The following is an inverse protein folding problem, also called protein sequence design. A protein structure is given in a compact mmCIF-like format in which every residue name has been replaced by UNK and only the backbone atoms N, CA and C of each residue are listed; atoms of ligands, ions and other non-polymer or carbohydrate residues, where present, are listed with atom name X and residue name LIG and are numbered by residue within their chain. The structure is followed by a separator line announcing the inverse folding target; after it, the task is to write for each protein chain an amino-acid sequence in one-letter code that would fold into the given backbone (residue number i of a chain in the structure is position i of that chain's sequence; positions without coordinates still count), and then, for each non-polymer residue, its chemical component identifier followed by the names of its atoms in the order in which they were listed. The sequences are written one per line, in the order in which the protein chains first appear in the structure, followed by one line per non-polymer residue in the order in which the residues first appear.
data_IF_737984738430
#
_entry.id   IF_737984738430
#
_cell.length_a   1.000
_cell.length_b   1.000
_cell.length_c   1.000
_cell.angle_alpha   90.00
_cell.angle_beta   90.00
_cell.angle_gamma   90.00
#
_symmetry.space_group_name_H-M   'P 1'
#
loop_
_entity.id
_entity.type
_entity.pdbx_description
1 polymer ?
#
# COMPACT_ATOMS: atom_id res chain seq x y z
N UNK A 1 -15.75 0.21 16.34
CA UNK A 1 -15.76 -0.86 15.26
C UNK A 1 -14.75 -1.93 15.71
N UNK A 2 -15.29 -3.47 15.15
CA UNK A 2 -14.55 -4.61 15.70
C UNK A 2 -13.35 -4.40 14.49
N UNK A 3 -12.09 -4.84 14.96
CA UNK A 3 -10.81 -5.42 14.19
C UNK A 3 -11.23 -5.40 13.13
N UNK A 4 -11.75 -5.99 12.44
CA UNK A 4 -12.52 -6.20 10.83
C UNK A 4 -12.82 -5.46 10.41
N UNK A 5 -14.26 -4.42 11.15
CA UNK A 5 -14.42 -3.40 10.26
C UNK A 5 -13.87 -1.91 10.50
N UNK A 6 -12.67 -1.93 11.08
CA UNK A 6 -11.33 -1.05 11.16
C UNK A 6 -10.06 -1.59 10.10
N UNK A 7 -10.08 -2.51 10.21
CA UNK A 7 -9.40 -3.17 8.59
C UNK A 7 -9.57 -2.75 7.45
N UNK A 8 -11.08 -3.09 7.40
CA UNK A 8 -12.13 -2.81 5.71
C UNK A 8 -11.30 -0.94 5.59
N UNK A 9 -12.44 -0.60 6.84
CA UNK A 9 -12.64 0.53 6.30
C UNK A 9 -10.86 1.37 6.06
N UNK A 10 -9.58 1.14 7.40
CA UNK A 10 -8.51 1.93 7.02
C UNK A 10 -7.68 1.14 5.45
N UNK A 11 -8.09 -0.03 5.14
CA UNK A 11 -7.84 -0.51 3.60
C UNK A 11 -8.60 0.42 2.76
N UNK A 12 -9.86 0.56 2.63
CA UNK A 12 -10.54 1.23 1.63
C UNK A 12 -9.89 3.13 1.86
N UNK A 13 -9.96 3.72 3.34
CA UNK A 13 -9.19 4.94 3.33
C UNK A 13 -7.70 5.43 2.56
N UNK A 14 -6.99 4.36 2.92
CA UNK A 14 -5.54 4.31 2.31
C UNK A 14 -5.30 4.46 0.51
N UNK A 15 -6.39 3.25 0.07
CA UNK A 15 -6.79 3.06 -1.49
C UNK A 15 -7.32 4.98 -1.91
N UNK A 16 -8.32 5.28 -1.04
CA UNK A 16 -8.59 6.43 -1.47
C UNK A 16 -7.66 8.15 -1.75
N UNK A 17 -6.87 7.80 -0.52
CA UNK A 17 -5.96 8.71 -0.18
C UNK A 17 -4.62 8.71 -1.20
N UNK A 18 -4.14 7.35 -1.75
CA UNK A 18 -3.26 7.15 -2.50
C UNK A 18 -3.14 7.26 -4.13
N UNK A 19 -4.48 6.82 -3.99
CA UNK A 19 -5.22 6.77 -5.60
C UNK A 19 -5.70 8.70 -6.05
N UNK A 20 -5.90 9.76 -4.94
CA UNK A 20 -6.14 11.02 -5.18
C UNK A 20 -4.66 11.43 -4.93
N UNK A 21 -3.81 11.09 -4.61
CA UNK A 21 -2.19 11.27 -4.68
C UNK A 21 -1.91 11.02 -5.97
N UNK A 22 -2.00 10.13 -6.60
CA UNK A 22 -1.69 9.47 -7.98
C UNK A 22 -2.07 10.59 -9.15
N UNK A 23 -3.08 10.45 -8.87
CA UNK A 23 -4.42 11.57 -9.86
C UNK A 23 -3.56 13.20 -9.84
N UNK A 24 -3.05 13.63 -8.50
CA UNK A 24 -2.60 14.45 -8.51
C UNK A 24 -1.19 15.22 -9.17
N UNK A 25 -0.41 14.18 -9.02
CA UNK A 25 0.57 14.10 -9.54
C UNK A 25 1.23 12.88 -11.07
N UNK A 26 -0.27 13.25 -11.46
CA UNK A 26 -0.47 12.73 -12.97
C UNK A 26 0.33 11.21 -13.29
N UNK A 27 0.27 9.89 -12.45
CA UNK A 27 0.89 9.09 -11.97
C UNK A 27 -0.25 7.73 -12.80
N UNK A 28 -0.25 7.47 -13.92
CA UNK A 28 -1.26 6.44 -14.31
C UNK A 28 -1.12 5.06 -13.45
N UNK A 29 -1.92 4.35 -13.51
CA UNK A 29 -2.23 3.14 -12.13
C UNK A 29 -3.35 2.02 -12.72
N UNK A 30 -3.04 1.17 -12.24
CA UNK A 30 -4.31 0.34 -12.11
C UNK A 30 -4.09 -0.61 -10.93
N UNK A 31 -5.36 -0.67 -10.30
CA UNK A 31 -5.61 -0.75 -9.17
C UNK A 31 -5.64 -2.39 -9.13
N UNK A 32 -4.71 -3.50 -8.67
CA UNK A 32 -4.83 -4.83 -8.75
C UNK A 32 -6.15 -5.32 -7.66
N UNK A 33 -7.44 -5.37 -7.54
CA UNK A 33 -8.02 -5.85 -6.47
C UNK A 33 -7.60 -6.89 -5.29
N UNK A 34 -8.87 -7.87 -5.42
CA UNK A 34 -8.95 -9.13 -4.75
C UNK A 34 -8.09 -10.12 -5.61
N UNK A 35 -7.19 -9.92 -6.55
CA UNK A 35 -6.44 -10.63 -7.17
C UNK A 35 -5.11 -11.81 -6.29
N UNK A 36 -5.78 -12.47 -6.15
CA UNK A 36 -4.54 -13.92 -5.49
C UNK A 36 -4.05 -14.51 -6.22
N UNK A 37 -2.10 -13.59 -6.04
CA UNK A 37 -1.02 -14.21 -6.63
C UNK A 37 -0.93 -15.22 -6.49
N UNK A 38 -0.75 -16.26 -6.84
CA UNK A 38 0.26 -18.05 -6.45
C UNK A 38 1.36 -17.39 -7.25
N UNK A 39 2.57 -17.53 -6.08
CA UNK A 39 3.93 -18.43 -6.78
C UNK A 39 3.53 -19.78 -7.09
N UNK A 40 4.30 -20.38 -8.51
CA UNK A 40 4.62 -21.40 -9.11
C UNK A 40 5.39 -22.80 -7.94
N UNK A 41 6.37 -22.02 -7.29
CA UNK A 41 7.03 -22.86 -6.38
C UNK A 41 6.81 -23.11 -4.87
N UNK A 42 6.28 -21.88 -4.55
CA UNK A 42 5.35 -21.70 -2.95
C UNK A 42 4.15 -21.56 -3.56
N UNK A 43 3.20 -22.94 -3.01
CA UNK A 43 1.91 -23.54 -2.68
C UNK A 43 0.97 -22.35 -2.00
N UNK A 44 1.82 -21.17 -1.93
CA UNK A 44 1.15 -20.07 -0.75
C UNK A 44 0.46 -18.75 -2.10
N UNK A 45 -0.92 -18.91 -2.16
CA UNK A 45 -1.36 -17.39 -2.64
C UNK A 45 -1.27 -16.16 -1.42
N UNK A 46 -1.40 -14.75 -2.13
CA UNK A 46 -1.69 -14.21 -1.34
C UNK A 46 -2.30 -12.93 -1.66
N UNK A 47 -2.87 -12.47 -0.92
CA UNK A 47 -4.07 -11.44 -1.83
C UNK A 47 -3.83 -10.27 -0.96
N UNK A 48 -3.09 -9.22 -1.23
CA UNK A 48 -2.89 -7.52 -0.91
C UNK A 48 -4.09 -6.64 -0.03
N UNK A 49 -4.43 -6.44 0.94
CA UNK A 49 -5.42 -5.64 1.02
C UNK A 49 -5.19 -4.81 -0.11
N UNK A 50 -4.39 -4.27 -0.57
CA UNK A 50 -4.25 -3.06 -2.12
C UNK A 50 -3.25 -3.36 -2.63
N UNK A 51 -3.33 -3.21 -4.13
CA UNK A 51 -2.15 -3.10 -5.25
C UNK A 51 -2.54 -2.62 -6.21
N UNK A 52 -1.17 -2.12 -6.89
CA UNK A 52 -1.42 -1.31 -8.01
C UNK A 52 -0.35 -1.71 -8.71
N UNK A 53 -0.23 -1.45 -10.06
CA UNK A 53 0.79 -1.58 -10.85
C UNK A 53 1.03 0.11 -11.56
N UNK A 54 1.82 0.72 -11.58
CA UNK A 54 2.27 2.03 -12.42
C UNK A 54 2.46 1.71 -13.89
N UNK A 55 2.29 2.63 -14.40
CA UNK A 55 2.35 3.22 -16.04
C UNK A 55 1.64 1.88 -16.78
N UNK A 56 1.09 1.01 -16.67
CA UNK A 56 1.19 -0.35 -17.48
C UNK A 56 0.22 -2.00 -16.40
N UNK A 57 -0.79 -2.30 -17.27
CA UNK A 57 -1.64 -3.57 -16.68
C UNK A 57 -0.28 -4.28 -16.71
N UNK A 58 0.03 -5.17 -15.08
CA UNK A 58 1.07 -6.30 -14.96
C UNK A 58 0.29 -7.20 -14.55
N UNK A 59 1.18 -8.46 -14.91
CA UNK A 59 0.51 -9.32 -13.60
C UNK A 59 1.18 -9.32 -12.12
N UNK A 60 2.70 -9.29 -12.18
CA UNK A 60 2.89 -8.88 -11.04
C UNK A 60 2.64 -7.09 -10.31
N UNK A 61 2.04 -6.64 -9.45
CA UNK A 61 2.18 -5.28 -9.28
C UNK A 61 3.88 -4.81 -8.62
N UNK A 62 3.36 -3.67 -9.12
CA UNK A 62 4.73 -2.59 -8.36
C UNK A 62 4.46 -2.55 -6.69
N UNK A 63 3.30 -1.79 -6.14
CA UNK A 63 3.37 -2.26 -5.18
C UNK A 63 2.12 -2.84 -4.89
N UNK A 64 2.33 -3.48 -3.10
CA UNK A 64 1.57 -3.96 -2.31
C UNK A 64 1.37 -3.17 -0.89
N UNK A 65 0.02 -2.88 -0.14
CA UNK A 65 0.02 -2.85 1.06
C UNK A 65 -0.95 -3.47 2.00
N UNK A 66 -0.74 -3.60 2.99
CA UNK A 66 -1.32 -4.58 3.99
C UNK A 66 -1.73 -3.83 4.96
N UNK A 67 -2.43 -3.60 5.71
CA UNK A 67 -3.40 -3.21 6.99
C UNK A 67 -3.07 -4.02 7.91
N UNK A 68 -2.28 -4.02 9.16
CA UNK A 68 -2.39 -4.57 10.38
C UNK A 68 -3.14 -4.38 11.56
N UNK A 69 -3.80 -4.86 11.75
CA UNK A 69 -4.91 -4.74 12.84
C UNK A 69 -4.22 -5.32 14.07
N UNK A 70 -4.36 -6.35 13.92
CA UNK A 70 -3.43 -7.44 14.68
C UNK A 70 -2.07 -8.01 14.24
N UNK A 71 -1.21 -7.97 15.47
CA UNK A 71 0.22 -8.34 15.29
C UNK A 71 0.20 -9.76 14.38
N UNK A 72 1.05 -10.16 13.23
CA UNK A 72 0.72 -10.85 12.22
C UNK A 72 1.79 -10.80 10.88
N UNK A 73 2.75 -9.93 10.90
CA UNK A 73 3.79 -9.39 9.53
C UNK A 73 4.28 -10.24 8.94
N UNK A 74 5.14 -11.18 10.02
CA UNK A 74 6.27 -11.79 9.78
C UNK A 74 6.59 -12.42 8.30
N UNK A 75 5.44 -13.84 7.80
CA UNK A 75 5.08 -14.75 7.31
C UNK A 75 4.78 -14.08 5.77
N UNK A 76 4.01 -12.73 5.59
CA UNK A 76 3.98 -11.75 4.19
C UNK A 76 5.14 -11.54 3.50
N UNK A 77 5.92 -11.08 4.03
CA UNK A 77 7.25 -10.39 3.15
C UNK A 77 7.94 -11.37 2.73
N UNK A 78 8.11 -12.90 2.96
CA UNK A 78 8.38 -13.90 2.22
C UNK A 78 7.20 -14.45 1.10
N UNK A 79 6.46 -14.32 1.14
CA UNK A 79 5.38 -14.57 0.00
C UNK A 79 5.76 -13.72 -1.06
N UNK A 80 5.56 -12.38 -0.80
CA UNK A 80 5.84 -11.74 -1.62
C UNK A 80 7.14 -11.48 -2.28
N UNK A 81 7.97 -12.02 -1.61
CA UNK A 81 9.44 -11.93 -2.19
C UNK A 81 9.58 -13.56 -3.20
N UNK A 82 8.69 -14.25 -3.26
CA UNK A 82 8.34 -15.30 -4.04
C UNK A 82 7.71 -14.97 -5.29
N UNK A 83 6.75 -14.15 -5.01
CA UNK A 83 5.98 -13.34 -6.36
C UNK A 83 6.96 -12.11 -7.10
N UNK A 84 7.75 -11.75 -6.13
CA UNK A 84 9.13 -10.53 -7.15
C UNK A 84 7.90 -8.88 -7.47
N UNK A 85 7.02 -8.85 -6.14
CA UNK A 85 6.56 -7.66 -5.61
C UNK A 85 8.08 -6.41 -5.31
N UNK A 86 8.01 -5.62 -6.11
CA UNK A 86 9.30 -4.50 -6.01
C UNK A 86 9.02 -3.67 -4.86
N UNK A 87 8.05 -3.09 -4.02
CA UNK A 87 7.71 -2.21 -3.04
C UNK A 87 6.32 -3.19 -2.05
N UNK A 88 6.56 -3.53 -0.53
CA UNK A 88 5.51 -3.66 -0.36
C UNK A 88 5.46 -2.26 1.10
N UNK A 89 3.93 -2.37 1.41
CA UNK A 89 3.88 -1.20 2.47
C UNK A 89 3.10 -1.71 3.80
N UNK A 90 3.06 -1.64 4.97
CA UNK A 90 2.61 -2.38 6.46
C UNK A 90 2.12 -0.89 6.82
N UNK A 91 0.76 -1.01 7.12
CA UNK A 91 0.40 0.17 7.88
C UNK A 91 -0.03 -0.54 9.30
N UNK A 92 1.00 -0.34 9.78
CA UNK A 92 0.87 -0.76 11.31
C UNK A 92 1.04 0.73 12.59
N UNK A 93 0.22 0.33 12.77
CA UNK A 93 -0.03 1.51 14.57
C UNK A 93 0.03 3.36 13.75
N UNK A 94 -0.85 3.31 12.84
CA UNK A 94 -1.10 4.63 11.98
C UNK A 94 0.16 4.99 11.96
N UNK A 95 1.43 4.20 11.03
CA UNK A 95 2.74 4.25 10.52
C UNK A 95 2.76 3.13 9.41
N UNK A 96 3.19 3.91 7.77
CA UNK A 96 3.99 3.20 6.82
C UNK A 96 4.86 2.46 6.90
N UNK A 97 4.95 1.16 7.42
CA UNK A 97 6.35 0.55 7.23
C UNK A 97 6.70 0.32 5.60
N UNK A 98 7.77 0.76 5.08
CA UNK A 98 8.30 0.28 3.75
C UNK A 98 9.23 -0.47 3.27
N UNK A 99 9.27 -1.67 2.81
CA UNK A 99 9.85 -2.35 1.88
C UNK A 99 10.24 -2.43 0.91
N UNK A 100 11.41 -1.80 0.21
CA UNK A 100 11.86 -2.47 -0.93
C UNK A 100 12.69 -3.95 -1.35
N UNK A 101 12.38 -4.20 -2.72
CA UNK A 101 13.39 -5.28 -3.21
C UNK A 101 14.89 -5.24 -3.02
N UNK A 102 16.04 -5.39 -2.68
CA UNK A 102 17.26 -5.20 -2.94
C UNK A 102 17.61 -6.40 -2.72
N UNK A 103 19.08 -6.72 -3.71
CA UNK A 103 19.43 -7.69 -3.82
C UNK A 103 19.25 -8.96 -3.54
N UNK A 104 18.15 -9.41 -3.83
CA UNK A 104 17.41 -10.58 -3.25
C UNK A 104 16.55 -11.12 -2.12
N UNK A 105 16.36 -9.61 -1.16
CA UNK A 105 15.54 -9.76 -0.07
C UNK A 105 15.24 -8.12 0.34
N UNK A 106 13.80 -8.06 1.44
CA UNK A 106 13.14 -7.09 1.58
C UNK A 106 14.02 -6.18 2.90
N UNK A 107 14.59 -4.61 2.27
CA UNK A 107 15.22 -4.04 3.27
C UNK A 107 13.97 -2.81 3.58
N UNK A 108 13.77 -2.66 4.95
CA UNK A 108 12.92 -1.27 5.25
C UNK A 108 13.54 -0.16 4.91
N UNK A 109 12.76 0.64 4.30
CA UNK A 109 13.25 2.17 3.87
C UNK A 109 12.26 3.25 4.20
N UNK A 110 12.81 4.39 4.61
CA UNK A 110 12.14 5.61 4.75
C UNK A 110 11.18 6.27 4.05
N UNK A 111 11.79 6.28 2.74
CA UNK A 111 11.33 6.77 1.25
C UNK A 111 10.77 5.69 0.78
N UNK A 112 9.62 5.50 -0.07
CA UNK A 112 8.83 5.03 -0.91
C UNK A 112 10.36 4.92 -2.29
N UNK A 113 10.69 4.11 -2.85
CA UNK A 113 11.75 4.03 -4.06
C UNK A 113 10.38 4.37 -5.61
N UNK A 114 8.87 3.86 -5.54
CA UNK A 114 8.60 4.34 -6.71
C UNK A 114 7.66 5.10 -6.61
N UNK A 115 7.23 6.10 -5.46
CA UNK A 115 6.79 6.99 -5.12
C UNK A 115 7.40 7.92 -4.41
N UNK A 116 8.61 8.25 -4.92
CA UNK A 116 9.84 9.14 -4.05
C UNK A 116 9.54 10.78 -3.38
N UNK A 117 8.27 11.05 -3.75
CA UNK A 117 7.73 12.48 -3.34
C UNK A 117 6.12 12.85 -2.68
N UNK A 118 6.15 11.58 -2.06
CA UNK A 118 4.78 11.31 -1.61
C UNK A 118 5.30 10.90 0.04
N UNK A 119 4.71 12.01 0.57
CA UNK A 119 5.14 11.93 2.25
C UNK A 119 4.17 10.92 3.00
N UNK A 120 5.05 9.92 3.22
CA UNK A 120 4.55 8.58 4.14
C UNK A 120 3.83 9.06 4.99
N UNK A 121 4.18 9.97 5.95
CA UNK A 121 3.69 10.15 7.33
C UNK A 121 2.72 11.10 7.16
N UNK A 122 2.59 11.95 5.94
CA UNK A 122 1.20 12.70 6.17
C UNK A 122 0.39 11.73 5.53
N UNK A 123 0.48 10.86 4.43
CA UNK A 123 -0.46 10.22 4.30
C UNK A 123 -1.17 9.01 5.03
N UNK A 124 -0.15 8.55 5.95
CA UNK A 124 -0.97 7.73 7.05
C UNK A 124 -1.52 8.70 8.12
N UNK A 125 -1.27 9.97 8.24
CA UNK A 125 -2.21 10.64 9.20
C UNK A 125 -3.37 10.72 8.74
N UNK A 126 -3.73 10.86 7.55
CA UNK A 126 -5.33 10.50 7.03
C UNK A 126 -6.04 9.36 7.10
N UNK A 127 -5.08 8.20 7.21
CA UNK A 127 -6.25 7.46 6.81
C UNK A 127 -6.67 7.17 8.03
N UNK A 128 -7.10 7.08 9.29
CA UNK A 128 -7.98 7.04 10.55
C UNK A 128 -9.13 8.08 10.57
N UNK A 129 -8.48 9.09 9.35
CA UNK A 129 -10.22 10.24 9.48
C UNK A 129 -11.32 9.13 9.32
N UNK A 130 -12.27 9.72 10.60
CA UNK A 130 -13.71 8.82 10.49
C UNK A 130 -14.51 9.16 9.31
N UNK A 131 -13.96 10.16 8.13
CA UNK A 131 -15.11 10.95 7.30
C UNK A 131 -13.99 10.82 6.10
N UNK A 132 -14.01 9.68 5.33
CA UNK A 132 -13.15 9.79 4.10
C UNK A 132 -13.02 10.74 3.27
N UNK A 133 -14.52 11.45 3.04
CA UNK A 133 -14.45 12.61 2.10
C UNK A 133 -13.44 13.43 2.53
N UNK A 134 -13.79 14.31 3.82
CA UNK A 134 -13.29 14.82 4.63
C UNK A 134 -11.36 14.51 4.14
N UNK A 135 -11.21 13.67 4.84
CA UNK A 135 -9.03 13.08 4.73
C UNK A 135 -8.98 13.48 3.49
N UNK A 136 -9.67 12.74 2.47
CA UNK A 136 -8.94 12.79 0.90
C UNK A 136 -9.10 14.53 0.42
N UNK A 137 -10.16 15.33 0.71
CA UNK A 137 -10.45 16.26 0.30
C UNK A 137 -9.15 17.11 1.17
N UNK A 138 -8.96 17.46 2.45
CA UNK A 138 -7.81 17.68 2.97
C UNK A 138 -6.63 17.43 3.16
N UNK A 139 -6.29 15.76 2.94
CA UNK A 139 -5.09 15.30 2.13
C UNK A 139 -4.49 16.09 0.54
N UNK A 140 -5.58 16.45 -0.04
CA UNK A 140 -5.43 16.54 -1.57
C UNK A 140 -4.75 18.56 -1.34
N UNK A 141 -5.28 18.82 -0.20
CA UNK A 141 -4.90 20.60 0.09
C UNK A 141 -3.70 20.76 0.22
N UNK A 142 -3.14 19.57 1.16
CA UNK A 142 -1.27 19.36 1.67
C UNK A 142 -0.37 18.82 0.01
N UNK A 143 -0.72 18.09 -0.58
CA UNK A 143 -0.16 18.00 -2.01
C UNK A 143 -0.05 18.94 -2.83
N UNK A 144 -1.25 19.41 -3.17
CA UNK A 144 -1.02 20.71 -4.07
C UNK A 144 -0.10 22.00 -3.85
N UNK A 145 -0.41 21.92 -1.92
CA UNK A 145 0.41 23.61 -1.49
C UNK A 145 1.76 23.09 -1.23
N UNK A 146 2.09 21.98 -1.39
CA UNK A 146 3.46 21.39 -1.76
C UNK A 146 4.70 21.42 -2.79
#
# INVERSE_FOLDING_TARGET
MSPNSRHEFYKENIGMLLEAYLFEVGIRFYSLGSTTWRDSNLQKGIEADKSYCFGSKKNIPDLAIEVVITSGGVDTLTVYQGLGVPEVWFLVHSRLRVYSWQNGEYVQVEKSELLPKLDLDLLASYVEWDEPFDAVLEFRKKIISA
#
